data_IF_667559975665
#
_entry.id   IF_667559975665
#
_cell.length_a   1.000
_cell.length_b   1.000
_cell.length_c   1.000
_cell.angle_alpha   90.00
_cell.angle_beta   90.00
_cell.angle_gamma   90.00
#
_symmetry.space_group_name_H-M   'P 1'
#
loop_
_entity.id
_entity.type
_entity.pdbx_description
1 polymer ?
#
# COMPACT_ATOMS: atom_id res chain seq x y z
N UNK A 1 -18.15 -4.59 -7.32
CA UNK A 1 -18.05 -3.62 -5.56
C UNK A 1 -16.71 -3.81 -4.91
N UNK A 2 -15.51 -2.80 -5.16
CA UNK A 2 -14.83 -3.30 -3.71
C UNK A 2 -14.83 -2.43 -2.53
N UNK A 3 -14.29 -3.06 -1.13
CA UNK A 3 -14.92 -2.71 -0.29
C UNK A 3 -14.31 -1.16 -0.07
N UNK A 4 -15.27 -0.04 0.61
CA UNK A 4 -14.02 1.51 0.74
C UNK A 4 -14.14 1.43 1.88
N UNK A 5 -13.12 2.50 2.49
CA UNK A 5 -13.36 3.03 4.14
C UNK A 5 -14.00 4.30 3.91
N UNK A 6 -14.80 4.92 4.37
CA UNK A 6 -15.57 5.78 4.38
C UNK A 6 -15.08 6.85 5.47
N UNK A 7 -13.53 6.87 5.89
CA UNK A 7 -12.78 7.60 6.62
C UNK A 7 -12.44 8.78 5.61
N UNK A 8 -12.44 9.83 5.96
CA UNK A 8 -12.40 11.43 4.88
C UNK A 8 -10.75 11.57 4.76
N UNK A 9 -9.96 11.42 6.06
CA UNK A 9 -8.54 11.11 5.88
C UNK A 9 -7.69 10.19 5.41
N UNK A 10 -8.17 8.76 5.65
CA UNK A 10 -7.37 8.29 4.56
C UNK A 10 -7.82 8.06 2.68
N UNK A 11 -9.27 9.07 2.28
CA UNK A 11 -8.91 8.40 0.95
C UNK A 11 -8.62 9.86 0.56
N UNK A 12 -8.35 10.50 1.40
CA UNK A 12 -7.64 12.09 0.86
C UNK A 12 -5.96 11.62 0.68
N UNK A 13 -5.42 10.40 1.98
CA UNK A 13 -3.67 9.60 1.96
C UNK A 13 -3.90 9.15 0.55
N UNK A 14 -4.69 8.50 0.10
CA UNK A 14 -4.51 7.56 -0.79
C UNK A 14 -4.76 8.16 -2.44
N UNK A 15 -5.26 9.18 -2.30
CA UNK A 15 -5.63 10.30 -4.02
C UNK A 15 -3.97 11.39 -3.47
N UNK A 16 -3.76 11.67 -2.88
CA UNK A 16 -2.83 12.51 -2.78
C UNK A 16 -1.20 11.37 -3.35
N UNK A 17 -1.11 10.17 -2.35
CA UNK A 17 -0.40 9.01 -2.67
C UNK A 17 -0.61 8.42 -4.26
N UNK A 18 -1.59 8.18 -5.03
CA UNK A 18 -1.98 7.86 -6.04
C UNK A 18 -1.34 8.90 -7.15
N UNK A 19 -1.92 9.97 -7.12
CA UNK A 19 -1.26 10.87 -7.59
C UNK A 19 0.48 11.28 -7.24
N UNK A 20 1.10 10.86 -6.33
CA UNK A 20 2.39 10.69 -6.26
C UNK A 20 3.09 9.77 -7.08
N UNK A 21 2.46 8.46 -6.87
CA UNK A 21 2.62 7.30 -7.71
C UNK A 21 2.94 7.15 -9.29
N UNK A 22 1.52 7.72 -9.55
CA UNK A 22 1.88 8.34 -11.31
C UNK A 22 3.15 8.94 -11.70
N UNK A 23 3.38 10.45 -11.06
CA UNK A 23 4.11 10.74 -11.15
C UNK A 23 5.78 10.04 -10.82
N UNK A 24 5.75 9.38 -10.00
CA UNK A 24 6.69 8.41 -9.71
C UNK A 24 7.28 7.73 -11.49
N UNK A 25 6.12 7.08 -11.88
CA UNK A 25 5.76 6.11 -12.60
C UNK A 25 6.38 6.67 -14.37
N UNK A 26 5.98 8.18 -13.85
CA UNK A 26 6.58 8.51 -15.16
C UNK A 26 7.64 8.84 -16.14
N UNK A 27 8.53 8.85 -14.66
CA UNK A 27 9.87 8.87 -14.48
C UNK A 27 10.68 7.52 -14.72
N UNK A 28 10.38 6.43 -14.46
CA UNK A 28 10.72 5.01 -14.24
C UNK A 28 9.72 4.04 -14.28
N UNK A 29 10.02 3.14 -14.73
CA UNK A 29 9.22 1.79 -15.72
C UNK A 29 8.61 0.97 -13.97
N UNK A 30 9.14 0.88 -12.87
CA UNK A 30 8.78 0.04 -12.01
C UNK A 30 9.14 0.74 -10.54
N UNK A 31 7.93 1.08 -10.00
CA UNK A 31 7.62 1.54 -8.49
C UNK A 31 7.08 0.76 -7.66
N UNK A 32 7.42 0.58 -6.29
CA UNK A 32 6.75 0.61 -5.07
C UNK A 32 6.21 0.78 -3.97
N UNK A 33 4.77 0.80 -4.05
CA UNK A 33 4.09 0.97 -2.95
C UNK A 33 3.96 0.71 -2.18
N UNK A 34 4.41 1.19 -0.80
CA UNK A 34 4.58 0.89 1.01
C UNK A 34 3.53 1.24 2.03
N UNK A 35 2.55 0.12 1.17
CA UNK A 35 1.59 0.55 2.70
C UNK A 35 2.34 -0.21 4.31
N UNK A 36 1.85 0.76 5.18
CA UNK A 36 2.47 0.59 6.79
C UNK A 36 1.32 0.57 7.38
N UNK A 37 1.08 -0.31 8.01
CA UNK A 37 0.35 -0.12 9.69
C UNK A 37 0.92 0.25 10.86
N UNK A 38 0.78 1.08 11.77
CA UNK A 38 1.43 1.79 12.99
C UNK A 38 0.56 1.61 14.10
N UNK A 39 1.42 1.90 15.05
CA UNK A 39 0.92 1.49 16.71
C UNK A 39 1.35 2.46 17.25
N UNK A 40 0.99 3.61 17.97
CA UNK A 40 1.22 4.33 18.88
C UNK A 40 1.73 3.67 20.58
N UNK A 41 2.74 3.70 20.06
CA UNK A 41 3.27 3.27 21.44
C UNK A 41 3.85 3.96 22.52
N UNK A 42 3.53 4.25 24.03
CA UNK A 42 3.64 5.56 24.97
C UNK A 42 4.91 4.45 25.76
N UNK A 43 6.38 5.41 25.53
CA UNK A 43 7.25 5.10 26.08
C UNK A 43 7.90 4.72 28.04
N UNK A 44 5.63 5.24 28.44
CA UNK A 44 5.77 5.45 29.73
C UNK A 44 5.94 4.06 30.68
N UNK A 45 6.06 2.86 30.05
CA UNK A 45 6.56 1.69 30.79
C UNK A 45 8.07 1.62 31.01
N UNK A 46 8.89 2.61 30.60
CA UNK A 46 10.13 1.77 30.40
C UNK A 46 11.32 3.73 31.22
N UNK A 47 9.93 4.63 31.10
CA UNK A 47 10.62 6.02 31.94
C UNK A 47 9.18 7.01 32.38
N UNK A 48 9.19 6.90 33.56
CA UNK A 48 7.58 7.41 33.99
C UNK A 48 8.33 9.07 34.19
N UNK A 49 9.38 9.50 34.26
CA UNK A 49 10.19 10.61 34.75
C UNK A 49 10.11 11.27 33.23
N UNK A 50 9.79 10.79 32.35
CA UNK A 50 10.15 11.81 30.99
C UNK A 50 8.63 11.56 30.56
N UNK A 51 8.14 13.03 29.75
CA UNK A 51 7.05 13.35 29.33
C UNK A 51 7.89 12.48 28.38
N UNK A 52 7.56 11.27 27.73
CA UNK A 52 7.38 10.45 26.69
C UNK A 52 6.82 10.48 25.55
N UNK A 53 7.56 11.10 24.46
CA UNK A 53 6.75 11.21 23.29
C UNK A 53 6.06 10.05 22.59
N UNK A 54 5.09 10.36 22.11
CA UNK A 54 4.16 8.87 21.62
C UNK A 54 5.45 8.77 20.22
N UNK A 55 5.42 7.93 19.72
CA UNK A 55 6.27 6.94 18.69
C UNK A 55 5.78 5.80 17.79
N UNK A 56 5.19 6.45 16.68
CA UNK A 56 4.95 5.68 15.69
C UNK A 56 5.44 4.20 15.20
N UNK A 57 5.12 3.28 15.80
CA UNK A 57 5.74 1.51 15.19
C UNK A 57 5.40 1.34 14.31
N UNK A 58 6.08 0.73 13.05
CA UNK A 58 5.11 -0.15 12.31
C UNK A 58 5.36 -1.79 12.40
N UNK A 59 4.16 -2.04 12.61
CA UNK A 59 3.96 -3.46 12.78
C UNK A 59 3.40 -4.43 12.11
N UNK A 60 3.16 -3.63 10.61
CA UNK A 60 2.62 -4.49 9.07
C UNK A 60 2.90 -3.46 8.14
N UNK A 61 3.95 -4.17 7.24
CA UNK A 61 3.79 -3.47 5.65
C UNK A 61 3.72 -4.27 4.85
N UNK A 62 3.30 -3.49 3.57
CA UNK A 62 2.70 -4.43 2.39
C UNK A 62 3.06 -3.54 1.33
N UNK A 63 3.73 -3.95 0.35
CA UNK A 63 4.39 -3.68 -0.74
C UNK A 63 3.94 -4.16 -1.99
N UNK A 64 3.46 -3.07 -2.86
CA UNK A 64 2.58 -3.21 -3.64
C UNK A 64 3.44 -2.90 -4.91
N UNK A 65 3.95 -4.06 -6.11
CA UNK A 65 5.00 -3.71 -7.07
C UNK A 65 3.96 -2.88 -7.95
N UNK A 66 4.50 -1.76 -8.86
CA UNK A 66 3.67 -1.36 -10.51
C UNK A 66 4.55 -1.04 -11.25
N UNK A 67 4.36 -1.40 -12.41
CA UNK A 67 5.12 -1.30 -13.54
C UNK A 67 4.37 -1.13 -14.52
N UNK A 68 4.86 -0.53 -15.66
CA UNK A 68 4.54 0.09 -16.92
C UNK A 68 5.14 -0.81 -17.97
N UNK A 69 3.81 -1.33 -18.04
CA UNK A 69 4.40 -2.26 -19.45
C UNK A 69 4.14 -1.42 -21.19
N UNK A 70 5.33 -0.90 -21.64
CA UNK A 70 5.48 0.06 -23.01
C UNK A 70 4.89 -0.93 -23.60
N UNK A 71 3.54 -1.01 -24.62
CA UNK A 71 3.35 -1.52 -25.58
C UNK A 71 4.11 -1.31 -26.76
N UNK A 72 4.85 -1.45 -27.54
CA UNK A 72 5.92 -1.32 -28.40
C UNK A 72 5.17 -1.18 -29.83
N UNK A 73 3.44 -0.75 -29.94
CA UNK A 73 2.84 -1.06 -31.44
C UNK A 73 1.58 0.85 -30.84
N UNK A 74 2.60 1.29 -31.68
CA UNK A 74 1.65 2.32 -31.95
C UNK A 74 0.77 2.34 -33.14
N UNK A 75 0.27 0.82 -33.44
CA UNK A 75 -0.45 0.57 -34.57
C UNK A 75 -1.65 -0.56 -34.04
N UNK A 76 -1.58 -0.97 -33.07
CA UNK A 76 -2.48 -1.77 -32.47
C UNK A 76 -4.07 -1.36 -31.64
N UNK A 77 -3.87 -0.08 -31.16
CA UNK A 77 -5.07 1.01 -30.27
C UNK A 77 -5.80 1.04 -30.06
N UNK A 78 -6.27 0.61 -31.10
CA UNK A 78 -8.58 0.13 -31.11
C UNK A 78 -8.84 -0.88 -30.71
N UNK A 79 -7.89 -1.81 -31.08
CA UNK A 79 -8.36 -3.71 -30.96
C UNK A 79 -8.08 -4.17 -29.67
N UNK A 80 -6.92 -3.94 -29.11
CA UNK A 80 -5.85 -4.40 -28.04
C UNK A 80 -6.14 -3.76 -26.45
N UNK A 81 -7.10 -2.31 -26.65
CA UNK A 81 -7.67 -1.35 -25.51
C UNK A 81 -8.74 -2.40 -24.35
N UNK A 82 -9.40 -2.95 -24.87
CA UNK A 82 -10.65 -3.92 -24.01
C UNK A 82 -9.91 -4.86 -23.39
N UNK A 83 -8.94 -5.25 -24.09
CA UNK A 83 -8.28 -6.36 -23.65
C UNK A 83 -7.05 -6.36 -22.88
N UNK A 84 -6.83 -5.28 -22.94
CA UNK A 84 -5.82 -4.82 -21.86
C UNK A 84 -6.39 -4.39 -20.71
N UNK A 85 -7.69 -3.74 -20.81
CA UNK A 85 -8.43 -3.39 -19.84
C UNK A 85 -9.28 -4.61 -19.01
N UNK A 86 -9.87 -5.77 -19.79
CA UNK A 86 -9.89 -6.82 -18.99
C UNK A 86 -8.74 -7.50 -18.18
N UNK A 87 -7.79 -7.49 -18.72
CA UNK A 87 -6.35 -8.23 -18.10
C UNK A 87 -6.00 -7.39 -17.21
N UNK A 88 -5.96 -6.45 -16.92
CA UNK A 88 -5.95 -5.63 -16.05
C UNK A 88 -7.13 -5.77 -14.86
N UNK A 89 -8.59 -5.63 -14.98
CA UNK A 89 -9.20 -6.00 -13.91
C UNK A 89 -9.33 -7.04 -13.49
N UNK A 90 -8.75 -8.66 -14.19
CA UNK A 90 -8.65 -9.90 -14.11
C UNK A 90 -7.29 -9.46 -13.07
N UNK A 91 -6.55 -9.33 -12.82
CA UNK A 91 -5.09 -9.11 -12.16
C UNK A 91 -5.75 -8.29 -10.92
N UNK A 92 -6.60 -7.38 -10.96
CA UNK A 92 -6.97 -6.93 -9.86
C UNK A 92 -8.03 -7.46 -8.76
N UNK A 93 -9.22 -8.37 -9.39
CA UNK A 93 -10.15 -9.31 -9.28
C UNK A 93 -9.16 -10.31 -8.18
N UNK A 94 -8.40 -11.13 -8.98
CA UNK A 94 -7.23 -11.97 -8.42
C UNK A 94 -6.60 -11.58 -7.11
N UNK A 95 -5.63 -10.46 -7.58
CA UNK A 95 -4.92 -9.70 -6.50
C UNK A 95 -5.94 -9.47 -5.36
N UNK A 96 -7.08 -9.26 -5.41
CA UNK A 96 -7.76 -8.72 -4.16
C UNK A 96 -8.24 -9.48 -3.16
N UNK A 97 -9.16 -10.98 -4.19
CA UNK A 97 -8.80 -12.17 -3.60
C UNK A 97 -7.73 -12.96 -3.19
N UNK A 98 -6.88 -13.00 -3.45
CA UNK A 98 -5.06 -13.37 -2.47
C UNK A 98 -5.17 -12.14 -1.41
N UNK A 99 -5.27 -11.12 -1.70
CA UNK A 99 -5.70 -10.13 -0.11
C UNK A 99 -6.19 -10.57 0.75
N UNK A 100 -7.20 -10.73 0.69
CA UNK A 100 -8.30 -11.29 2.07
C UNK A 100 -7.81 -12.61 1.99
N UNK A 101 -7.86 -13.80 1.46
CA UNK A 101 -6.72 -14.81 2.15
C UNK A 101 -5.76 -14.96 2.70
N UNK A 102 -4.52 -14.13 2.54
CA UNK A 102 -3.65 -13.86 2.89
C UNK A 102 -3.59 -13.06 4.12
N UNK A 103 -4.71 -12.09 4.35
CA UNK A 103 -4.65 -11.12 5.55
C UNK A 103 -5.60 -12.41 6.70
N UNK A 104 -6.91 -13.22 6.12
CA UNK A 104 -7.45 -13.93 6.92
C UNK A 104 -6.59 -15.16 7.30
N UNK A 105 -5.24 -16.13 6.72
CA UNK A 105 -4.24 -16.42 7.09
C UNK A 105 -2.91 -15.56 7.88
N UNK A 106 -2.73 -14.80 8.27
CA UNK A 106 -1.86 -13.78 8.90
C UNK A 106 -2.61 -13.02 9.77
N UNK A 107 -3.10 -13.37 10.94
CA UNK A 107 -4.19 -12.70 11.55
C UNK A 107 -3.24 -12.59 13.40
N UNK A 108 -2.27 -13.12 13.48
CA UNK A 108 -1.89 -14.10 14.97
C UNK A 108 -1.06 -12.35 15.30
N UNK A 109 -0.53 -11.79 14.44
CA UNK A 109 0.24 -10.69 14.68
C UNK A 109 -0.25 -9.43 15.14
N UNK A 110 -1.74 -9.01 14.64
CA UNK A 110 -2.14 -8.01 15.28
C UNK A 110 -2.26 -7.40 16.08
N UNK A 111 -1.47 -6.24 16.86
CA UNK A 111 -1.53 -5.91 18.15
C UNK A 111 -2.69 -5.71 18.57
N UNK A 112 -2.89 -5.53 19.97
CA UNK A 112 -4.53 -5.13 20.70
C UNK A 112 -4.53 -3.77 20.40
N UNK A 113 -5.78 -3.36 19.84
CA UNK A 113 -6.49 -2.12 19.99
C UNK A 113 -6.20 -1.34 21.29
N UNK A 114 -5.24 -0.76 21.29
CA UNK A 114 -4.92 0.40 22.38
C UNK A 114 -5.98 1.71 22.34
N UNK A 115 -6.23 2.22 21.47
CA UNK A 115 -6.76 3.80 21.01
C UNK A 115 -8.55 3.30 20.94
N UNK A 116 -9.35 4.52 21.43
CA UNK A 116 -10.60 5.10 21.15
C UNK A 116 -11.05 5.03 19.56
N UNK A 117 -9.40 5.37 19.16
CA UNK A 117 -10.04 6.42 17.39
C UNK A 117 -10.64 5.80 16.77
N UNK A 118 -11.48 5.95 15.86
CA UNK A 118 -12.50 5.13 15.00
C UNK A 118 -11.40 4.60 14.32
N UNK A 119 -10.51 4.61 13.86
CA UNK A 119 -9.02 3.68 12.87
C UNK A 119 -7.96 3.71 13.61
N UNK A 120 -8.06 2.09 14.41
CA UNK A 120 -7.48 1.66 15.36
C UNK A 120 -5.98 1.61 14.90
N UNK A 121 -4.99 1.25 13.68
CA UNK A 121 -3.93 1.81 13.73
C UNK A 121 -3.96 2.85 12.58
N UNK A 122 -3.29 3.58 12.82
CA UNK A 122 -2.66 5.11 11.70
C UNK A 122 -2.15 4.05 10.79
N UNK A 123 -2.13 4.70 9.74
CA UNK A 123 -1.75 3.95 7.97
C UNK A 123 -0.97 5.32 7.48
N UNK A 124 0.44 4.78 7.18
CA UNK A 124 0.90 5.38 5.89
C UNK A 124 1.37 5.03 4.82
N UNK A 125 1.88 5.48 4.04
CA UNK A 125 1.88 5.33 2.30
C UNK A 125 3.14 6.04 1.90
N UNK A 126 3.96 5.11 1.40
CA UNK A 126 5.26 5.37 0.86
C UNK A 126 5.53 4.71 -0.28
N UNK A 127 6.28 5.85 -1.50
CA UNK A 127 6.39 4.77 -3.10
C UNK A 127 7.83 5.41 -2.65
N UNK A 128 9.16 4.14 -3.24
CA UNK A 128 9.94 4.03 -3.59
C UNK A 128 10.30 3.39 -4.79
N UNK A 129 11.78 3.68 -5.45
CA UNK A 129 12.11 2.64 -6.59
C UNK A 129 11.96 1.20 -6.34
N UNK A 130 11.41 0.09 -7.38
CA UNK A 130 11.57 -0.81 -7.12
C UNK A 130 12.63 -1.41 -6.89
N UNK A 131 13.37 -2.71 -6.60
CA UNK A 131 14.74 -3.07 -6.75
C UNK A 131 15.03 -3.58 -8.05
N UNK A 132 16.35 -2.73 -8.66
CA UNK A 132 16.41 -3.37 -9.83
C UNK A 132 16.94 -4.78 -9.57
N UNK A 133 16.36 -5.62 -10.59
CA UNK A 133 16.60 -7.21 -10.79
C UNK A 133 17.91 -7.77 -10.79
N UNK A 134 18.84 -6.93 -10.35
CA UNK A 134 20.60 -7.45 -10.58
C UNK A 134 21.13 -7.68 -8.83
N UNK A 135 20.23 -8.15 -7.98
CA UNK A 135 20.69 -9.14 -6.76
C UNK A 135 20.64 -10.29 -6.25
N UNK A 136 20.35 -11.21 -7.63
CA UNK A 136 20.96 -12.41 -7.36
C UNK A 136 22.21 -13.16 -7.25
N UNK A 137 23.19 -13.13 -6.06
CA UNK A 137 24.71 -13.52 -6.25
C UNK A 137 24.41 -15.32 -5.80
#
# INVERSE_FOLDING_TARGET
>A
MQPQVLEPGTESLVEERTESLFKALDHKTSQILSLRFLEKRSNRANKPWYQAAEEDVIWERWEIGFTITQSNTAHQLEGDSDQIIKSIQSQLSDFSSHLVGFVLSQRDHIPAITSSDVVPFPVDIIIHPAPNGKERA
#
